data_IF_486542594929
#
_entry.id   IF_486542594929
#
_cell.length_a   1.000
_cell.length_b   1.000
_cell.length_c   1.000
_cell.angle_alpha   90.00
_cell.angle_beta   90.00
_cell.angle_gamma   90.00
#
_symmetry.space_group_name_H-M   'P 1'
#
loop_
_entity.id
_entity.type
_entity.pdbx_description
1 polymer ?
#
# COMPACT_ATOMS: atom_id res chain seq x y z
N UNK A 1 10.35 6.71 -0.60
CA UNK A 1 8.31 6.40 -0.87
C UNK A 1 8.02 6.27 -2.47
N UNK A 2 8.37 4.56 -2.78
CA UNK A 2 8.08 3.93 -3.54
C UNK A 2 6.51 4.10 -4.54
N UNK A 3 6.60 4.58 -5.83
CA UNK A 3 4.96 4.64 -6.41
C UNK A 3 4.66 3.15 -6.09
N UNK A 4 3.02 2.88 -6.04
CA UNK A 4 2.64 1.39 -5.87
C UNK A 4 2.25 1.20 -7.30
N UNK A 5 2.07 0.44 -7.51
CA UNK A 5 1.35 -0.24 -9.06
C UNK A 5 -0.35 -1.84 -8.23
N UNK A 6 -0.93 -0.74 -8.91
CA UNK A 6 -2.43 -2.30 -8.47
C UNK A 6 -2.15 -3.12 -9.12
N UNK A 7 -2.15 -4.32 -9.30
CA UNK A 7 -2.55 -5.65 -9.62
C UNK A 7 -3.62 -5.93 -9.59
N UNK A 8 -4.21 -5.66 -10.92
CA UNK A 8 -5.98 -6.30 -11.39
C UNK A 8 -5.78 -7.20 -12.05
N UNK A 9 -7.21 -7.72 -11.70
CA UNK A 9 -7.62 -8.93 -12.36
C UNK A 9 -7.85 -9.07 -13.51
N UNK A 10 -8.13 -10.07 -14.12
CA UNK A 10 -7.74 -10.13 -15.98
C UNK A 10 -9.44 -9.19 -16.37
N UNK A 11 -9.89 -9.35 -15.83
CA UNK A 11 -11.21 -7.74 -16.42
C UNK A 11 -10.97 -6.42 -16.06
N UNK A 12 -9.85 -6.37 -15.44
CA UNK A 12 -9.35 -4.91 -14.64
C UNK A 12 -10.91 -4.30 -13.76
N UNK A 13 -11.52 -5.21 -13.34
CA UNK A 13 -12.48 -4.87 -12.25
C UNK A 13 -11.79 -5.07 -10.85
N UNK A 14 -11.12 -5.96 -9.85
CA UNK A 14 -11.11 -6.25 -8.88
C UNK A 14 -9.69 -6.37 -8.69
N UNK A 15 -8.57 -5.66 -7.66
CA UNK A 15 -7.76 -5.86 -7.59
C UNK A 15 -7.38 -6.94 -6.86
N UNK A 16 -6.04 -7.47 -7.42
CA UNK A 16 -5.19 -8.79 -6.77
C UNK A 16 -4.26 -8.86 -6.10
N UNK A 17 -3.37 -7.84 -5.79
CA UNK A 17 -2.43 -7.70 -5.51
C UNK A 17 -1.56 -5.88 -5.74
N UNK A 18 -0.65 -5.49 -4.84
CA UNK A 18 -0.18 -4.13 -5.06
C UNK A 18 1.56 -4.55 -5.48
N UNK A 19 2.18 -3.97 -6.16
CA UNK A 19 3.42 -4.11 -6.05
C UNK A 19 4.27 -2.62 -6.34
N UNK A 20 5.00 -2.71 -5.38
CA UNK A 20 6.29 -0.99 -5.00
C UNK A 20 7.64 -1.56 -5.39
N UNK A 21 8.74 -0.30 -6.06
CA UNK A 21 9.41 -0.73 -6.31
C UNK A 21 10.36 -1.04 -5.65
N UNK A 22 10.11 -0.98 -4.14
CA UNK A 22 10.88 -1.92 -3.14
C UNK A 22 10.69 -3.37 -3.08
N UNK A 23 9.65 -3.77 -3.68
CA UNK A 23 9.49 -5.31 -4.34
C UNK A 23 10.30 -5.74 -5.67
N UNK A 24 9.90 -5.16 -6.24
CA UNK A 24 10.83 -5.20 -7.30
C UNK A 24 12.67 -5.40 -6.73
N UNK A 25 12.86 -4.26 -6.31
CA UNK A 25 14.22 -4.21 -5.79
C UNK A 25 14.68 -5.53 -4.70
N UNK A 26 13.67 -6.22 -3.96
CA UNK A 26 14.06 -7.35 -2.92
C UNK A 26 13.80 -8.58 -3.46
N UNK A 27 12.83 -8.66 -4.66
CA UNK A 27 12.53 -10.09 -5.09
C UNK A 27 13.25 -10.21 -6.60
N UNK A 28 13.60 -9.13 -7.36
CA UNK A 28 13.89 -9.48 -8.44
C UNK A 28 15.37 -8.94 -8.52
N UNK A 29 15.98 -7.34 -8.17
CA UNK A 29 17.04 -6.76 -8.60
C UNK A 29 18.16 -7.55 -7.68
N UNK A 30 18.17 -7.84 -6.34
CA UNK A 30 18.85 -8.26 -5.80
C UNK A 30 19.24 -10.10 -5.52
N UNK A 31 18.09 -10.75 -6.24
CA UNK A 31 17.95 -12.21 -6.52
C UNK A 31 18.48 -12.39 -7.52
N UNK A 32 19.05 -10.98 -8.91
CA UNK A 32 19.86 -11.41 -10.00
C UNK A 32 18.79 -11.96 -10.93
N UNK A 33 17.24 -11.75 -10.75
CA UNK A 33 15.91 -12.49 -11.51
C UNK A 33 16.31 -11.78 -12.59
N UNK A 34 16.07 -12.23 -13.92
CA UNK A 34 15.84 -11.10 -14.85
C UNK A 34 13.84 -11.17 -15.04
N UNK A 35 13.67 -9.65 -14.70
CA UNK A 35 11.99 -9.19 -15.08
C UNK A 35 11.17 -9.83 -15.73
N UNK A 36 12.37 -10.66 -16.88
CA UNK A 36 11.15 -11.06 -17.79
C UNK A 36 10.70 -12.59 -17.05
N UNK A 37 11.52 -13.11 -16.69
CA UNK A 37 11.24 -14.32 -16.28
C UNK A 37 10.09 -14.67 -15.34
N UNK A 38 10.11 -13.70 -14.29
CA UNK A 38 9.22 -14.01 -13.12
C UNK A 38 7.84 -12.99 -13.71
N UNK A 39 6.79 -13.67 -13.04
CA UNK A 39 5.41 -13.10 -13.16
C UNK A 39 5.53 -12.01 -11.96
N UNK A 40 4.71 -11.53 -11.87
CA UNK A 40 4.09 -10.38 -10.90
C UNK A 40 3.20 -11.09 -9.90
N UNK A 41 2.52 -11.87 -9.61
CA UNK A 41 2.21 -13.07 -8.79
C UNK A 41 3.05 -13.47 -7.85
N UNK A 42 3.96 -13.57 -8.27
CA UNK A 42 5.57 -13.94 -7.31
C UNK A 42 5.91 -12.72 -6.33
N UNK A 43 5.94 -11.46 -6.86
CA UNK A 43 6.71 -10.55 -5.98
C UNK A 43 5.76 -9.22 -5.78
N UNK A 44 4.60 -9.30 -6.23
CA UNK A 44 3.55 -8.54 -5.37
C UNK A 44 3.37 -9.24 -3.83
N UNK A 45 2.29 -8.11 -3.48
CA UNK A 45 2.14 -8.69 -1.93
C UNK A 45 0.28 -9.00 -2.05
N UNK A 46 -0.13 -10.06 -1.65
CA UNK A 46 -1.64 -10.38 -1.24
C UNK A 46 -1.67 -10.65 -0.34
N UNK A 47 -3.27 -11.04 -0.10
CA UNK A 47 -4.21 -10.15 -0.80
C UNK A 47 -3.92 -8.97 -0.25
N UNK A 48 -4.57 -7.89 -1.10
CA UNK A 48 -4.29 -6.57 -0.77
C UNK A 48 -5.68 -6.26 0.17
N UNK A 49 -4.51 -5.26 0.88
CA UNK A 49 -6.04 -4.40 2.07
C UNK A 49 -6.88 -3.35 1.17
N UNK A 50 -7.69 -2.97 1.39
CA UNK A 50 -8.51 -2.43 0.65
C UNK A 50 -9.43 -1.54 2.04
N UNK A 51 -10.26 -0.34 1.39
CA UNK A 51 -11.06 -0.02 2.34
C UNK A 51 -12.46 0.99 1.69
N UNK A 52 -13.42 0.97 2.17
CA UNK A 52 -14.65 1.23 1.56
C UNK A 52 -14.74 2.70 1.14
N UNK A 53 -15.27 3.64 0.16
CA UNK A 53 -14.81 4.95 -0.27
C UNK A 53 -15.44 5.96 0.72
N UNK A 54 -16.31 5.56 1.69
CA UNK A 54 -17.35 6.27 2.43
C UNK A 54 -17.09 6.21 4.26
N UNK A 55 -15.22 5.52 4.16
CA UNK A 55 -14.63 5.31 5.59
C UNK A 55 -14.09 6.72 6.21
N UNK A 56 -14.00 7.23 7.25
CA UNK A 56 -13.15 7.85 7.97
C UNK A 56 -12.45 7.70 7.58
N UNK A 57 -11.60 9.14 6.99
CA UNK A 57 -10.00 9.08 7.30
C UNK A 57 -9.04 8.39 8.33
N UNK A 58 -9.56 8.42 9.60
CA UNK A 58 -9.08 7.69 11.01
C UNK A 58 -9.02 6.31 10.64
N UNK A 59 -10.27 5.47 9.96
CA UNK A 59 -10.48 3.73 10.07
C UNK A 59 -9.07 4.14 8.92
N UNK A 60 -9.21 4.81 8.22
CA UNK A 60 -7.69 4.40 7.04
C UNK A 60 -6.31 4.01 7.68
N UNK A 61 -6.40 5.41 8.44
CA UNK A 61 -5.12 5.12 8.91
C UNK A 61 -4.83 4.21 10.39
N UNK A 62 -5.58 3.59 10.84
CA UNK A 62 -5.76 2.54 11.74
C UNK A 62 -5.68 1.48 10.25
N UNK A 63 -6.13 1.32 9.84
CA UNK A 63 -6.15 -0.02 8.72
C UNK A 63 -4.81 -0.02 8.16
N UNK A 64 -4.17 1.40 7.59
CA UNK A 64 -2.73 1.35 7.55
C UNK A 64 -1.71 0.59 8.46
N UNK A 65 -1.99 0.88 9.72
CA UNK A 65 -1.08 0.78 11.14
C UNK A 65 -1.20 -0.87 11.53
N UNK A 66 -2.98 -0.86 11.13
CA UNK A 66 -2.88 -2.23 12.10
C UNK A 66 -2.52 -3.90 11.00
N UNK A 67 -2.59 -2.95 9.42
CA UNK A 67 -2.36 -4.62 8.71
C UNK A 67 -0.65 -3.97 8.01
N UNK A 68 -0.18 -3.30 8.66
CA UNK A 68 1.60 -2.54 8.26
C UNK A 68 1.61 -2.70 6.64
N UNK A 69 0.63 -1.80 5.94
CA UNK A 69 0.46 -1.33 4.83
C UNK A 69 0.53 -0.19 4.71
N UNK A 70 1.08 1.03 3.62
CA UNK A 70 1.20 2.41 3.39
C UNK A 70 0.33 2.34 2.28
N UNK A 71 -0.18 1.55 1.75
CA UNK A 71 -1.45 1.59 0.59
C UNK A 71 -2.74 1.21 0.83
N UNK A 72 -4.12 1.59 1.20
CA UNK A 72 -5.28 1.07 0.85
C UNK A 72 -6.01 1.22 -0.45
N UNK A 73 -6.05 0.31 -1.51
CA UNK A 73 -6.98 0.62 -2.57
C UNK A 73 -8.75 0.85 -2.06
N UNK A 74 -8.98 1.83 -2.49
CA UNK A 74 -10.51 2.12 -2.41
C UNK A 74 -11.40 1.40 -3.56
N UNK A 75 -11.98 0.73 -3.09
CA UNK A 75 -13.15 -0.32 -3.30
C UNK A 75 -14.64 -0.09 -3.11
N UNK A 76 -15.15 -0.34 -4.51
CA UNK A 76 -16.84 -0.03 -4.35
C UNK A 76 -17.75 -1.70 -3.21
N UNK A 77 -18.74 -1.44 -3.12
CA UNK A 77 -19.35 -2.78 -2.33
C UNK A 77 -19.30 -4.16 -3.19
N UNK A 78 -19.23 -3.91 -4.74
CA UNK A 78 -18.72 -4.62 -5.52
C UNK A 78 -17.16 -5.46 -5.63
N UNK A 79 -16.79 -4.73 -4.81
CA UNK A 79 -15.40 -4.94 -5.02
C UNK A 79 -14.52 -4.41 -5.85
N UNK A 80 -15.01 -3.61 -6.77
CA UNK A 80 -14.10 -2.82 -7.78
C UNK A 80 -13.33 -1.65 -7.12
N UNK A 81 -12.27 -2.03 -7.83
CA UNK A 81 -11.43 -0.68 -7.64
C UNK A 81 -11.51 0.59 -8.26
N UNK A 82 -11.74 1.86 -6.90
CA UNK A 82 -12.12 2.95 -7.54
C UNK A 82 -10.78 3.79 -7.69
N UNK A 83 -9.98 3.70 -6.70
CA UNK A 83 -8.45 4.30 -6.36
C UNK A 83 -7.58 3.71 -5.26
N UNK A 84 -7.08 4.77 -5.24
CA UNK A 84 -5.52 4.25 -3.77
C UNK A 84 -5.62 5.28 -3.18
N UNK A 85 -5.48 5.54 -1.72
CA UNK A 85 -5.06 6.43 -0.96
C UNK A 85 -3.75 6.08 -0.12
N UNK A 86 -2.96 7.40 0.08
CA UNK A 86 -1.71 6.98 1.02
C UNK A 86 -1.79 7.94 1.96
N UNK A 87 -0.87 7.51 2.78
CA UNK A 87 -0.48 8.37 4.36
C UNK A 87 0.12 10.12 3.75
N UNK A 88 0.30 10.06 2.15
CA UNK A 88 0.76 11.68 1.61
C UNK A 88 -0.87 12.62 1.27
N UNK A 89 -1.83 11.35 1.16
CA UNK A 89 -3.17 12.45 0.68
C UNK A 89 -3.91 12.48 1.96
N UNK A 90 -3.67 12.18 3.62
CA UNK A 90 -3.77 12.18 4.77
C UNK A 90 -3.38 13.73 5.04
N UNK A 91 -2.48 13.77 4.67
CA UNK A 91 -1.57 15.36 4.75
C UNK A 91 -1.88 16.41 3.91
N UNK A 92 -2.33 16.33 2.85
CA UNK A 92 -2.81 16.96 1.99
C UNK A 92 -4.32 17.39 2.62
N UNK A 93 -5.06 16.39 3.33
CA UNK A 93 -6.66 16.44 3.50
C UNK A 93 -6.49 17.33 5.06
N UNK A 94 -5.51 17.63 5.77
CA UNK A 94 -5.91 17.69 7.04
C UNK A 94 -5.21 19.26 6.95
N UNK A 95 -5.42 19.92 6.69
CA UNK A 95 -5.18 21.14 6.07
C UNK A 95 -4.02 22.08 7.34
N UNK A 96 -3.64 21.47 8.42
CA UNK A 96 -2.54 21.74 9.68
C UNK A 96 -1.24 21.69 8.92
N UNK A 97 -0.88 23.10 9.77
CA UNK A 97 0.77 22.84 9.50
C UNK A 97 1.31 21.29 10.03
N UNK A 98 1.01 20.40 9.79
CA UNK A 98 1.45 18.89 10.32
C UNK A 98 2.58 18.45 9.14
N UNK A 99 3.80 18.31 9.76
CA UNK A 99 4.86 17.98 8.92
C UNK A 99 4.51 16.46 8.23
N UNK A 100 4.70 16.52 6.64
CA UNK A 100 4.40 15.52 6.10
C UNK A 100 5.34 14.39 6.45
N UNK A 101 6.61 14.64 6.90
CA UNK A 101 7.51 13.76 7.45
C UNK A 101 7.55 13.09 8.63
N UNK A 102 7.05 14.08 9.76
CA UNK A 102 6.44 13.13 10.49
C UNK A 102 5.33 12.70 10.90
N UNK A 103 4.35 12.95 10.08
CA UNK A 103 3.33 11.59 9.82
C UNK A 103 3.55 10.44 9.10
N UNK A 104 4.57 10.71 8.03
CA UNK A 104 4.98 9.51 7.52
C UNK A 104 6.00 8.65 8.95
N UNK A 105 7.13 9.75 9.19
CA UNK A 105 7.86 8.64 10.46
C UNK A 105 7.07 8.17 11.53
N UNK A 106 5.41 8.45 11.86
CA UNK A 106 5.25 8.18 12.56
C UNK A 106 4.31 6.66 12.64
N UNK A 107 3.86 7.08 11.27
CA UNK A 107 3.62 5.88 10.32
C UNK A 107 4.82 4.61 10.28
N UNK A 108 5.65 5.04 9.59
CA UNK A 108 6.90 4.15 9.62
C UNK A 108 7.32 3.26 10.94
N UNK A 109 7.53 4.47 11.90
CA UNK A 109 7.72 3.81 13.50
C UNK A 109 6.44 2.85 13.84
N UNK A 110 5.33 2.73 14.03
CA UNK A 110 4.54 2.10 13.82
C UNK A 110 4.39 0.92 13.85
N UNK A 111 4.52 0.99 12.02
CA UNK A 111 5.08 -0.10 11.57
C UNK A 111 5.85 -0.85 11.89
N UNK A 112 7.27 -0.41 11.89
CA UNK A 112 8.45 -1.10 12.14
C UNK A 112 8.50 -1.29 13.57
N UNK A 113 7.99 -1.12 14.77
CA UNK A 113 8.00 -1.20 16.26
C UNK A 113 7.40 -2.54 16.43
N UNK A 114 6.14 -2.83 15.27
CA UNK A 114 6.07 -4.13 15.43
C UNK A 114 6.67 -5.37 14.72
N UNK A 115 7.79 -4.69 13.98
CA UNK A 115 9.08 -5.92 13.60
C UNK A 115 9.78 -6.22 14.84
N UNK A 116 9.77 -6.37 15.81
CA UNK A 116 10.31 -6.39 17.02
C UNK A 116 12.01 -7.65 16.35
N UNK A 117 13.00 -6.74 16.48
CA UNK A 117 14.14 -7.75 16.16
C UNK A 117 14.34 -8.81 17.40
N UNK A 118 13.84 -10.20 16.58
CA UNK A 118 14.63 -11.93 17.25
C UNK A 118 15.20 -11.67 16.16
#
# INVERSE_FOLDING_TARGET
MGSPLVVMDKNNSKPSGIITERDLARHVCAEGINSRDVLVEKVMSAPIVTIDPDSPIEVAADNMLHNKVRHLVITDTEGKALGIVTPTDFSKALKGNIDRDEVNAIILRAIQEDEGYA
#
